data_IF_318097630267
#
_entry.id   IF_318097630267
#
_cell.length_a   1.000
_cell.length_b   1.000
_cell.length_c   1.000
_cell.angle_alpha   90.00
_cell.angle_beta   90.00
_cell.angle_gamma   90.00
#
_symmetry.space_group_name_H-M   'P 1'
#
loop_
_entity.id
_entity.type
_entity.pdbx_description
1 polymer ?
#
# COMPACT_ATOMS: atom_id res chain seq x y z
N UNK A 1 10.68 -22.87 2.24
CA UNK A 1 9.99 -21.73 2.73
C UNK A 1 10.74 -20.72 1.74
N UNK A 2 9.81 -21.01 0.66
CA UNK A 2 9.53 -19.66 -0.47
C UNK A 2 9.47 -18.30 0.74
N UNK A 3 10.47 -17.70 0.47
CA UNK A 3 10.29 -16.14 1.11
C UNK A 3 9.52 -15.22 -0.55
N UNK A 4 8.71 -14.93 -0.34
CA UNK A 4 7.94 -14.37 -1.61
C UNK A 4 8.32 -13.19 -1.34
N UNK A 5 9.43 -13.36 -2.55
CA UNK A 5 9.70 -11.63 -2.74
C UNK A 5 8.58 -10.87 -3.09
N UNK A 6 7.93 -10.33 -2.60
CA UNK A 6 6.85 -8.86 -2.57
C UNK A 6 8.12 -7.79 -3.18
N UNK A 7 8.26 -8.03 -4.28
CA UNK A 7 8.91 -6.41 -5.18
C UNK A 7 8.28 -6.23 -4.83
N UNK A 8 8.55 -4.87 -3.51
CA UNK A 8 7.68 -3.40 -3.49
C UNK A 8 8.09 -2.23 -4.63
N UNK A 9 6.81 -2.09 -5.42
CA UNK A 9 7.22 -1.61 -6.14
C UNK A 9 7.41 0.19 -5.84
N UNK A 10 9.06 0.31 -6.37
CA UNK A 10 8.95 1.73 -5.78
C UNK A 10 9.00 2.92 -7.68
N UNK A 11 8.79 3.67 -6.58
CA UNK A 11 8.24 5.44 -8.15
C UNK A 11 10.08 5.90 -7.99
N UNK A 12 10.44 6.47 -9.24
CA UNK A 12 11.65 6.97 -9.28
C UNK A 12 12.39 7.64 -8.10
N UNK A 13 11.50 8.22 -7.56
CA UNK A 13 11.94 9.52 -6.37
C UNK A 13 12.30 8.83 -5.29
N UNK A 14 11.55 7.46 -5.19
CA UNK A 14 12.18 6.87 -4.12
C UNK A 14 12.67 5.60 -4.54
N UNK A 15 13.87 5.89 -5.32
CA UNK A 15 14.51 5.13 -5.28
C UNK A 15 15.81 5.07 -3.96
N UNK A 16 16.71 6.34 -3.59
CA UNK A 16 17.22 6.55 -2.31
C UNK A 16 16.69 5.53 -1.14
N UNK A 17 15.14 5.43 -1.23
CA UNK A 17 14.80 5.46 0.03
C UNK A 17 14.63 3.27 0.01
N UNK A 18 14.82 2.84 -1.24
CA UNK A 18 14.64 1.54 -1.88
C UNK A 18 16.02 1.19 -1.59
N UNK A 19 16.76 1.96 -1.88
CA UNK A 19 18.55 0.95 -1.79
C UNK A 19 18.65 1.52 -0.36
N UNK A 20 18.21 2.35 0.24
CA UNK A 20 18.80 2.33 2.05
C UNK A 20 18.00 0.96 2.66
N UNK A 21 16.82 0.75 2.15
CA UNK A 21 15.61 -0.18 3.21
C UNK A 21 16.37 -1.83 2.53
N UNK A 22 17.47 -1.63 1.55
CA UNK A 22 17.87 -2.81 0.56
C UNK A 22 18.95 -3.19 1.35
N UNK A 23 20.07 -2.23 2.15
CA UNK A 23 20.92 -1.97 2.84
C UNK A 23 20.51 -2.57 3.84
N UNK A 24 19.69 -2.09 4.55
CA UNK A 24 19.12 -2.41 6.02
C UNK A 24 18.57 -4.00 5.93
N UNK A 25 18.10 -4.71 5.37
CA UNK A 25 17.66 -5.77 4.88
C UNK A 25 18.83 -6.69 4.78
N UNK A 26 20.10 -6.55 4.52
CA UNK A 26 21.53 -7.16 4.04
C UNK A 26 21.94 -7.15 5.21
N UNK A 27 21.69 -6.21 5.59
CA UNK A 27 22.49 -6.32 7.59
C UNK A 27 22.03 -6.78 8.18
N UNK A 28 20.44 -7.21 8.28
CA UNK A 28 19.41 -8.13 9.12
C UNK A 28 20.18 -9.30 8.77
N UNK A 29 19.63 -9.44 7.70
CA UNK A 29 20.16 -11.15 7.27
C UNK A 29 21.78 -11.58 7.84
N UNK A 30 23.27 -10.94 7.73
CA UNK A 30 24.00 -10.51 7.80
C UNK A 30 24.37 -11.00 9.75
N UNK A 31 23.54 -10.02 10.39
CA UNK A 31 23.39 -9.92 11.57
C UNK A 31 22.86 -11.47 11.85
N UNK A 32 21.53 -12.40 11.76
CA UNK A 32 21.08 -13.53 11.98
C UNK A 32 21.86 -14.37 11.60
N UNK A 33 22.76 -14.34 10.57
CA UNK A 33 23.83 -15.39 9.95
C UNK A 33 25.20 -15.55 10.73
N UNK A 34 25.28 -14.71 11.40
CA UNK A 34 26.44 -14.60 12.51
C UNK A 34 26.71 -14.34 13.70
N UNK A 35 27.77 -14.30 14.33
CA UNK A 35 27.91 -13.99 15.84
C UNK A 35 28.33 -12.32 15.74
N UNK A 36 28.11 -11.49 14.63
CA UNK A 36 28.60 -10.47 15.01
C UNK A 36 26.91 -9.48 15.52
N UNK A 37 26.88 -8.72 16.66
CA UNK A 37 25.76 -7.48 16.40
C UNK A 37 26.08 -6.60 15.84
N UNK A 38 25.10 -6.30 14.62
CA UNK A 38 24.96 -5.40 14.13
C UNK A 38 24.33 -4.60 14.33
N UNK A 39 23.15 -5.09 15.95
CA UNK A 39 22.06 -4.11 15.82
C UNK A 39 22.18 -2.20 16.36
N UNK A 40 23.53 -1.71 16.54
CA UNK A 40 23.50 -0.67 16.35
C UNK A 40 23.69 0.13 15.16
N UNK A 41 24.22 -0.07 14.08
CA UNK A 41 23.93 0.40 12.88
C UNK A 41 23.18 0.02 12.28
N UNK A 42 21.98 -1.62 12.57
CA UNK A 42 20.92 -1.20 11.64
C UNK A 42 19.77 -0.41 12.40
N UNK A 43 19.94 0.37 13.79
CA UNK A 43 19.50 1.45 14.44
C UNK A 43 19.82 2.81 13.87
N UNK A 44 20.86 2.75 13.79
CA UNK A 44 21.57 3.57 13.06
C UNK A 44 20.63 4.60 11.47
N UNK A 45 20.96 3.02 10.99
CA UNK A 45 20.23 3.08 9.58
C UNK A 45 18.74 3.58 8.97
N UNK A 46 17.70 2.61 10.41
CA UNK A 46 16.50 2.89 10.19
C UNK A 46 16.05 4.43 10.67
N UNK A 47 16.71 5.11 11.61
CA UNK A 47 16.55 6.43 11.78
C UNK A 47 16.81 7.52 10.36
N UNK A 48 18.37 6.99 10.20
CA UNK A 48 18.40 7.95 9.01
C UNK A 48 17.22 7.50 7.45
N UNK A 49 16.84 6.11 7.91
CA UNK A 49 15.37 6.00 6.52
C UNK A 49 14.07 6.39 6.82
N UNK A 50 13.85 6.98 8.25
CA UNK A 50 12.78 7.34 8.60
C UNK A 50 13.30 9.03 8.53
N UNK A 51 14.57 9.68 8.65
CA UNK A 51 14.68 11.07 8.27
C UNK A 51 14.23 11.48 6.71
N UNK A 52 14.75 10.57 6.01
CA UNK A 52 14.87 10.18 4.45
C UNK A 52 13.67 9.99 4.06
N UNK A 53 12.41 9.13 4.33
CA UNK A 53 11.11 9.52 4.55
C UNK A 53 10.42 10.60 3.75
N UNK A 54 10.86 10.99 5.73
CA UNK A 54 10.01 12.41 5.78
C UNK A 54 10.62 13.58 4.81
N UNK A 55 11.87 13.48 4.87
CA UNK A 55 12.83 14.42 3.49
C UNK A 55 11.50 14.45 1.89
N UNK A 56 11.72 13.38 1.97
CA UNK A 56 11.64 12.95 0.31
C UNK A 56 9.41 13.27 0.26
N UNK A 57 8.73 12.68 1.63
CA UNK A 57 7.80 13.23 1.42
C UNK A 57 6.99 13.95 1.72
N UNK A 58 7.91 15.02 2.37
CA UNK A 58 7.41 17.05 2.48
C UNK A 58 7.58 17.81 1.53
N UNK A 59 8.14 16.94 0.08
CA UNK A 59 8.85 17.78 -0.65
C UNK A 59 8.86 17.21 -2.09
N UNK A 60 7.60 16.50 -2.29
CA UNK A 60 6.58 16.17 -3.40
C UNK A 60 6.53 17.43 -4.45
N UNK A 61 6.39 17.26 -5.85
CA UNK A 61 5.92 18.11 -6.28
C UNK A 61 4.15 17.28 -7.09
N UNK A 62 4.11 18.04 -7.55
CA UNK A 62 2.21 18.26 -7.84
C UNK A 62 2.77 16.97 -8.44
N UNK A 63 3.29 16.55 -9.51
CA UNK A 63 3.99 15.55 -10.09
C UNK A 63 3.90 14.08 -9.37
N UNK A 64 4.73 14.13 -8.80
CA UNK A 64 4.93 13.20 -7.59
C UNK A 64 4.08 12.60 -6.89
N UNK A 65 2.99 13.81 -6.48
CA UNK A 65 1.63 13.34 -5.23
C UNK A 65 0.90 12.81 -6.38
N UNK A 66 0.60 13.01 -7.77
CA UNK A 66 -0.24 12.33 -8.95
C UNK A 66 0.12 10.67 -8.82
N UNK A 67 1.76 10.61 -9.14
CA UNK A 67 2.38 9.43 -9.39
C UNK A 67 1.71 8.31 -7.74
N UNK A 68 1.92 9.05 -6.43
CA UNK A 68 1.59 8.34 -5.35
C UNK A 68 0.63 7.47 -5.60
N UNK A 69 -0.57 8.84 -5.84
CA UNK A 69 -2.25 8.30 -6.28
C UNK A 69 -2.73 7.52 -6.66
N UNK A 70 -1.70 7.23 -7.95
CA UNK A 70 -1.96 6.04 -9.21
C UNK A 70 -1.31 5.25 -8.59
N UNK A 71 -0.73 4.79 -7.57
CA UNK A 71 0.52 4.00 -7.47
C UNK A 71 -0.18 2.38 -7.97
N UNK A 72 0.37 1.52 -8.47
CA UNK A 72 0.38 0.21 -9.02
C UNK A 72 -0.43 -0.67 -8.04
N UNK A 73 0.30 -0.33 -7.00
CA UNK A 73 -0.12 -1.30 -5.71
C UNK A 73 -1.13 -1.20 -4.54
N UNK A 74 -1.87 0.51 -5.19
CA UNK A 74 -2.45 1.03 -4.23
C UNK A 74 -4.05 -0.23 -4.44
N UNK A 75 -4.56 -0.02 -3.54
CA UNK A 75 -5.98 -0.78 -3.26
C UNK A 75 -7.03 -0.39 -3.60
N UNK A 76 -7.71 -1.16 -4.27
CA UNK A 76 -9.12 -0.43 -4.89
C UNK A 76 -10.44 -0.33 -4.09
N UNK A 77 -11.44 -0.54 -4.64
CA UNK A 77 -12.45 -0.02 -4.22
C UNK A 77 -13.18 -1.40 -3.14
N UNK A 78 -12.70 -2.03 -3.66
CA UNK A 78 -13.18 -3.43 -3.52
C UNK A 78 -12.37 -3.94 -2.22
N UNK A 79 -11.30 -3.65 -2.48
CA UNK A 79 -9.99 -3.75 -1.12
C UNK A 79 -10.50 -3.54 -0.02
N UNK A 80 -10.78 -2.00 0.14
CA UNK A 80 -11.00 -1.36 0.98
C UNK A 80 -12.44 -1.23 1.58
N UNK A 81 -13.28 -1.99 0.59
CA UNK A 81 -14.61 -2.20 1.54
C UNK A 81 -14.41 -4.01 1.83
N UNK A 82 -14.04 -4.73 1.92
CA UNK A 82 -13.68 -5.69 2.59
C UNK A 82 -12.94 -5.70 3.20
N UNK A 83 -11.86 -4.56 4.11
CA UNK A 83 -11.33 -4.05 5.13
C UNK A 83 -11.71 -3.66 6.08
N UNK A 84 -12.54 -2.47 5.66
CA UNK A 84 -12.98 -1.83 6.53
C UNK A 84 -14.86 -2.30 7.28
N UNK A 85 -15.69 -2.97 5.69
CA UNK A 85 -17.22 -2.92 6.21
C UNK A 85 -17.75 -4.54 6.42
N UNK A 86 -18.36 -4.39 7.48
CA UNK A 86 -19.01 -6.00 8.00
C UNK A 86 -20.21 -5.89 7.10
N UNK A 87 -20.48 -7.33 6.95
CA UNK A 87 -21.96 -7.97 6.47
C UNK A 87 -22.12 -6.65 4.99
N UNK A 88 -20.98 -6.34 4.04
CA UNK A 88 -21.40 -5.68 2.91
C UNK A 88 -22.06 -6.44 2.18
N UNK A 89 -23.35 -5.94 1.34
CA UNK A 89 -24.27 -6.57 0.54
C UNK A 89 -23.61 -5.75 -0.86
N UNK A 90 -23.36 -5.96 -1.75
CA UNK A 90 -23.59 -5.22 -3.59
C UNK A 90 -24.56 -5.21 -4.17
N UNK A 91 -24.95 -4.46 -4.70
CA UNK A 91 -26.19 -3.68 -5.25
C UNK A 91 -25.96 -3.57 -6.76
N UNK A 92 -26.90 -4.38 -7.53
CA UNK A 92 -26.58 -4.20 -8.89
C UNK A 92 -27.22 -3.68 -9.81
N UNK A 93 -28.23 -2.89 -9.16
CA UNK A 93 -28.69 -1.50 -9.71
C UNK A 93 -30.34 -2.66 -10.05
N UNK A 94 -30.88 -1.84 -11.40
CA UNK A 94 -32.20 -3.18 -11.51
C UNK A 94 -32.28 -3.82 -12.58
N UNK A 95 -30.94 -4.00 -12.71
CA UNK A 95 -30.57 -5.05 -13.62
C UNK A 95 -31.56 -5.39 -15.45
N UNK A 96 -31.36 -3.89 -15.26
CA UNK A 96 -31.84 -3.75 -16.90
C UNK A 96 -31.22 -3.63 -18.02
N UNK A 97 -30.33 -2.58 -17.80
CA UNK A 97 -29.20 -3.04 -18.64
C UNK A 97 -28.16 -3.60 -18.69
N UNK A 98 -27.66 -4.52 -17.39
CA UNK A 98 -26.46 -5.03 -17.14
C UNK A 98 -25.73 -4.30 -16.05
N UNK A 99 -24.79 -4.72 -15.82
CA UNK A 99 -23.78 -4.23 -14.24
C UNK A 99 -22.78 -3.35 -15.36
N UNK A 100 -22.44 -2.69 -14.54
CA UNK A 100 -21.17 -1.77 -14.57
C UNK A 100 -20.14 -2.05 -13.32
N UNK A 101 -18.90 -2.78 -13.75
CA UNK A 101 -18.08 -3.46 -12.63
C UNK A 101 -17.15 -2.39 -12.41
N UNK A 102 -17.08 -0.82 -13.10
CA UNK A 102 -16.27 -0.18 -12.89
C UNK A 102 -17.22 0.83 -11.84
N UNK A 103 -18.54 0.45 -11.53
CA UNK A 103 -18.95 1.18 -10.51
C UNK A 103 -19.30 0.21 -9.34
N UNK A 104 -18.91 0.41 -7.96
CA UNK A 104 -19.27 -0.96 -7.10
C UNK A 104 -20.39 0.21 -5.52
N UNK A 105 -21.30 -0.23 -5.65
CA UNK A 105 -22.41 0.40 -4.79
C UNK A 105 -22.75 -1.16 -4.00
N UNK A 106 -23.08 -0.68 -3.21
CA UNK A 106 -23.77 -1.35 -1.88
C UNK A 106 -23.87 -1.02 -0.32
N UNK A 107 -24.60 -1.87 0.56
CA UNK A 107 -24.81 -1.25 2.00
C UNK A 107 -23.64 -2.30 2.98
N UNK A 108 -23.15 -1.63 4.00
CA UNK A 108 -22.23 -2.25 4.57
C UNK A 108 -22.67 -1.87 5.75
N UNK A 109 -21.67 -2.45 7.25
CA UNK A 109 -21.75 -2.16 8.47
C UNK A 109 -20.28 -1.42 8.79
N UNK A 110 -20.26 -0.50 9.61
CA UNK A 110 -18.61 -0.04 10.41
C UNK A 110 -19.67 0.20 11.93
N UNK A 111 -18.95 -0.71 12.81
CA UNK A 111 -19.56 -0.59 14.05
C UNK A 111 -20.91 -0.70 14.59
N UNK A 112 -21.30 -1.83 13.81
CA UNK A 112 -23.17 -1.53 14.16
C UNK A 112 -24.15 -0.91 12.98
N UNK A 113 -23.14 0.04 12.47
CA UNK A 113 -23.96 1.28 11.63
C UNK A 113 -24.20 0.89 10.57
N UNK A 114 -24.93 0.85 9.61
CA UNK A 114 -25.56 0.52 8.25
C UNK A 114 -25.12 1.61 7.75
N UNK A 115 -24.30 1.51 6.10
CA UNK A 115 -23.96 2.57 5.57
C UNK A 115 -23.89 2.46 4.14
N UNK A 116 -24.46 3.29 3.48
CA UNK A 116 -24.26 3.23 1.52
C UNK A 116 -23.16 3.70 1.38
N UNK A 117 -22.40 2.75 0.06
CA UNK A 117 -20.74 2.71 0.27
C UNK A 117 -21.22 2.75 -1.85
N UNK A 118 -20.79 3.88 -2.24
CA UNK A 118 -20.74 4.12 -3.85
C UNK A 118 -19.18 4.51 -4.11
N UNK A 119 -18.66 3.54 -4.82
CA UNK A 119 -17.20 3.50 -5.21
C UNK A 119 -17.00 3.42 -7.09
N UNK A 120 -15.79 3.54 -7.47
CA UNK A 120 -15.42 3.76 -9.01
C UNK A 120 -14.29 2.58 -8.48
N UNK A 121 -14.34 1.57 -8.93
CA UNK A 121 -13.47 0.51 -9.45
C UNK A 121 -12.56 0.67 -10.14
N UNK A 122 -11.34 0.69 -10.19
CA UNK A 122 -10.62 0.51 -11.47
C UNK A 122 -10.08 -0.73 -11.81
N UNK A 123 -10.00 -0.74 -13.11
CA UNK A 123 -9.67 -2.16 -14.20
C UNK A 123 -8.23 -2.78 -13.64
N UNK A 124 -8.23 -3.53 -13.46
CA UNK A 124 -6.76 -4.45 -13.29
C UNK A 124 -6.03 -4.18 -14.58
N UNK A 125 -4.97 -3.93 -14.71
CA UNK A 125 -3.85 -3.81 -15.76
C UNK A 125 -3.14 -4.95 -16.03
#
# INVERSE_FOLDING_TARGET
MSGENYMTYYLDFEKPIQELEIKIEELKKLSDGSEIDLSQEIKRLNKKLKELKTEVYSNLTPWQKTQIARHPERPYTLDYISMIFEDFIELHGDRRFGDDPAVVAGVGKIDGKSYAVVGHQKAEQ
#
